data_IF_041848108328
#
_entry.id   IF_041848108328
#
_cell.length_a   1.000
_cell.length_b   1.000
_cell.length_c   1.000
_cell.angle_alpha   90.00
_cell.angle_beta   90.00
_cell.angle_gamma   90.00
#
_symmetry.space_group_name_H-M   'P 1'
#
loop_
_entity.id
_entity.type
_entity.pdbx_description
1 polymer ?
#
# COMPACT_ATOMS: atom_id res chain seq x y z
N UNK A 1 -7.10 11.39 -13.57
CA UNK A 1 -5.74 11.99 -13.98
C UNK A 1 -5.76 10.96 -15.54
N UNK A 2 -4.19 11.02 -15.67
CA UNK A 2 -3.83 10.16 -17.24
C UNK A 2 -4.08 8.66 -16.47
N UNK A 3 -4.43 7.42 -17.18
CA UNK A 3 -3.89 6.32 -17.21
C UNK A 3 -2.63 5.92 -17.59
N UNK A 4 -1.95 5.55 -16.24
CA UNK A 4 -0.37 4.78 -16.02
C UNK A 4 -0.70 3.01 -16.62
N UNK A 5 0.00 3.44 -17.24
CA UNK A 5 0.02 2.04 -18.42
C UNK A 5 1.13 0.64 -17.80
N UNK A 6 0.38 0.72 -16.29
CA UNK A 6 1.44 -0.62 -15.88
C UNK A 6 0.84 -1.82 -15.76
N UNK A 7 1.27 -2.60 -15.10
CA UNK A 7 1.08 -4.49 -14.78
C UNK A 7 0.91 -4.47 -13.47
N UNK A 8 -0.04 -5.41 -13.38
CA UNK A 8 -0.24 -5.79 -11.97
C UNK A 8 0.94 -6.41 -10.99
N UNK A 9 1.51 -6.03 -9.91
CA UNK A 9 2.80 -6.22 -9.17
C UNK A 9 3.53 -5.35 -9.16
N UNK A 10 3.50 -4.28 -10.10
CA UNK A 10 3.78 -2.92 -10.54
C UNK A 10 4.20 -2.14 -9.52
N UNK A 11 4.99 -1.11 -9.54
CA UNK A 11 4.93 0.15 -8.53
C UNK A 11 5.08 1.65 -9.68
N UNK A 12 5.26 2.33 -8.45
CA UNK A 12 5.56 3.90 -8.94
C UNK A 12 6.23 4.68 -8.05
N UNK A 13 7.23 5.45 -8.50
CA UNK A 13 8.02 6.43 -7.26
C UNK A 13 7.44 7.67 -6.92
N UNK A 14 7.24 8.12 -5.55
CA UNK A 14 6.58 9.28 -5.41
C UNK A 14 7.75 10.02 -5.11
N UNK A 15 8.36 11.57 -5.35
CA UNK A 15 9.07 12.66 -4.67
C UNK A 15 8.52 13.09 -3.73
N UNK A 16 9.39 13.22 -2.81
CA UNK A 16 9.37 14.01 -1.27
C UNK A 16 10.07 15.24 -1.75
N UNK A 17 9.55 16.47 -1.91
CA UNK A 17 10.70 17.69 -1.50
C UNK A 17 10.81 17.51 0.14
N UNK A 18 11.78 18.81 0.55
CA UNK A 18 12.22 19.00 1.94
C UNK A 18 10.95 19.13 2.74
N UNK A 19 10.92 18.89 3.71
CA UNK A 19 9.81 18.95 4.73
C UNK A 19 10.24 19.26 6.15
N UNK A 20 8.93 19.64 6.86
CA UNK A 20 9.22 19.42 8.45
C UNK A 20 7.40 19.16 8.74
N UNK A 21 7.38 17.74 9.21
CA UNK A 21 5.63 17.31 9.29
C UNK A 21 5.64 16.85 10.29
N UNK A 22 4.41 16.68 11.08
CA UNK A 22 4.61 16.57 12.91
C UNK A 22 3.56 15.48 12.82
N UNK A 23 3.72 14.44 13.34
CA UNK A 23 2.68 13.48 13.73
C UNK A 23 1.47 13.62 14.28
N UNK A 24 1.31 14.48 15.02
CA UNK A 24 0.15 15.05 15.83
C UNK A 24 -0.65 15.61 14.71
N UNK A 25 -0.46 16.16 13.51
CA UNK A 25 -1.05 16.76 12.62
C UNK A 25 -1.72 15.87 11.08
N UNK A 26 -1.18 14.15 11.81
CA UNK A 26 -1.68 13.35 11.01
C UNK A 26 -3.20 12.72 11.30
N UNK A 27 -3.99 12.61 9.86
CA UNK A 27 -5.95 12.22 10.14
C UNK A 27 -5.47 11.13 10.64
N UNK A 28 -5.63 10.56 12.30
CA UNK A 28 -5.90 8.62 12.54
C UNK A 28 -7.12 8.32 12.97
N UNK A 29 -8.01 7.84 12.53
CA UNK A 29 -9.30 7.69 12.77
C UNK A 29 -9.39 7.01 14.26
N UNK A 30 -10.24 7.34 15.03
CA UNK A 30 -10.23 7.07 16.60
C UNK A 30 -10.15 5.65 16.54
N UNK A 31 -10.54 4.48 16.16
CA UNK A 31 -10.21 3.46 16.20
C UNK A 31 -8.79 2.34 16.31
N UNK A 32 -8.03 3.39 15.66
CA UNK A 32 -6.71 3.03 15.03
C UNK A 32 -5.58 3.68 15.94
N UNK A 33 -6.18 4.41 17.02
CA UNK A 33 -5.56 5.77 17.91
C UNK A 33 -4.60 4.92 18.98
N UNK A 34 -5.34 3.62 19.31
CA UNK A 34 -4.94 3.07 20.96
C UNK A 34 -3.37 3.05 21.15
N UNK A 35 -2.74 1.96 19.85
CA UNK A 35 -1.07 2.07 19.58
C UNK A 35 -0.98 3.72 19.78
N UNK A 36 -0.75 4.87 18.85
CA UNK A 36 -0.41 5.94 18.82
C UNK A 36 -0.30 6.12 19.84
N UNK A 37 -1.17 6.50 20.94
CA UNK A 37 -1.64 6.94 22.39
C UNK A 37 -0.81 6.36 23.41
N UNK A 38 -0.60 4.87 23.05
CA UNK A 38 0.36 4.02 24.22
C UNK A 38 1.87 4.54 23.88
N UNK A 39 2.04 4.72 22.62
CA UNK A 39 3.22 4.81 22.65
C UNK A 39 4.14 6.16 22.30
N UNK A 40 3.13 7.07 22.23
CA UNK A 40 2.96 8.37 22.13
C UNK A 40 3.71 8.55 20.70
N UNK A 41 3.31 8.24 19.63
CA UNK A 41 3.64 8.28 18.41
C UNK A 41 3.44 9.57 18.01
N UNK A 42 2.83 9.99 18.77
CA UNK A 42 2.26 11.86 18.25
C UNK A 42 3.30 12.74 18.72
N UNK A 43 4.75 12.38 19.28
CA UNK A 43 5.86 13.35 19.51
C UNK A 43 6.56 13.44 18.11
N UNK A 44 6.49 12.44 17.46
CA UNK A 44 7.73 12.16 16.87
C UNK A 44 7.55 13.48 15.25
N UNK A 45 8.45 14.02 15.03
CA UNK A 45 8.80 15.26 13.37
C UNK A 45 9.58 14.43 12.85
N UNK A 46 9.22 14.75 11.83
CA UNK A 46 10.23 14.38 10.62
C UNK A 46 10.31 15.44 9.94
N UNK A 47 11.84 15.53 9.98
CA UNK A 47 12.46 16.61 8.99
C UNK A 47 13.19 16.13 7.71
N UNK A 48 12.98 17.20 6.55
CA UNK A 48 13.81 16.39 5.62
C UNK A 48 14.20 17.66 4.83
N UNK A 49 15.39 17.55 4.58
CA UNK A 49 16.03 19.04 3.70
C UNK A 49 16.61 18.78 2.44
N UNK A 50 16.40 17.51 1.91
CA UNK A 50 17.05 17.37 0.21
C UNK A 50 15.33 16.41 -0.02
N UNK A 51 15.60 17.06 -1.39
CA UNK A 51 14.36 15.70 -2.46
C UNK A 51 14.51 14.04 -2.04
N UNK A 52 14.08 13.29 -1.97
CA UNK A 52 13.30 11.94 -1.50
C UNK A 52 12.91 11.40 -2.62
N UNK A 53 13.55 10.09 -3.31
CA UNK A 53 12.11 9.52 -3.74
C UNK A 53 12.12 8.06 -3.53
N UNK A 54 10.74 7.30 -3.20
CA UNK A 54 10.69 5.83 -2.40
C UNK A 54 9.95 5.01 -3.57
N UNK A 55 10.22 3.68 -3.68
CA UNK A 55 9.05 3.16 -4.63
C UNK A 55 7.47 2.94 -3.85
N UNK A 56 6.70 2.79 -4.55
CA UNK A 56 5.44 1.73 -3.62
C UNK A 56 4.48 1.30 -4.80
N UNK A 57 4.26 -0.03 -4.45
CA UNK A 57 3.46 -0.63 -5.36
C UNK A 57 2.07 -0.69 -5.51
N UNK A 58 1.61 -0.49 -6.47
CA UNK A 58 -0.09 -0.24 -7.22
C UNK A 58 -0.83 -1.37 -6.34
N UNK A 59 -1.44 -1.18 -5.77
CA UNK A 59 -2.78 -1.53 -5.10
C UNK A 59 -4.23 -2.45 -6.00
N UNK A 60 -4.26 -0.71 -6.47
CA UNK A 60 -5.05 -1.32 -8.11
C UNK A 60 -4.77 -1.70 -9.37
N UNK A 61 -5.71 -2.46 -10.16
CA UNK A 61 -4.60 -3.42 -10.83
C UNK A 61 -4.95 -2.59 -12.31
N UNK A 62 -4.73 -3.23 -13.74
CA UNK A 62 -4.62 -1.78 -15.14
C UNK A 62 -5.95 -1.60 -15.56
N UNK A 63 -6.99 -2.10 -15.05
CA UNK A 63 -8.20 -1.33 -15.41
C UNK A 63 -8.95 -0.43 -14.55
N UNK A 64 -8.55 -0.39 -13.20
CA UNK A 64 -9.31 0.77 -12.27
C UNK A 64 -8.43 1.98 -12.95
N UNK A 65 -8.49 2.66 -13.82
CA UNK A 65 -8.14 3.66 -14.52
C UNK A 65 -8.09 5.08 -13.58
N UNK A 66 -7.39 5.84 -13.91
CA UNK A 66 -7.29 7.33 -13.48
C UNK A 66 -6.98 7.10 -11.90
N UNK A 67 -6.60 6.28 -11.26
CA UNK A 67 -6.52 6.25 -10.06
C UNK A 67 -5.37 5.87 -10.01
N UNK A 68 -3.97 5.86 -8.56
CA UNK A 68 -3.17 4.58 -8.56
C UNK A 68 -3.92 4.96 -7.18
N UNK A 69 -4.01 3.51 -6.47
CA UNK A 69 -3.84 3.19 -5.56
C UNK A 69 -2.63 2.83 -4.38
N UNK A 70 -2.41 3.11 -3.46
CA UNK A 70 -1.20 2.64 -2.59
C UNK A 70 -1.49 2.45 -1.24
N UNK A 71 -1.35 1.16 -0.57
CA UNK A 71 -0.78 0.94 1.15
C UNK A 71 0.46 1.26 1.43
N UNK A 72 0.70 2.60 1.97
CA UNK A 72 1.68 3.02 2.59
C UNK A 72 1.42 2.70 4.11
N UNK A 73 2.58 2.07 4.98
CA UNK A 73 2.91 1.95 6.23
C UNK A 73 3.76 2.84 6.78
N UNK A 74 2.82 3.56 7.44
CA UNK A 74 3.76 4.82 8.35
C UNK A 74 5.17 3.94 9.11
N UNK A 75 6.85 4.57 8.40
CA UNK A 75 7.89 3.91 8.97
C UNK A 75 8.12 4.85 10.65
N UNK A 76 7.59 4.41 11.93
CA UNK A 76 7.83 5.10 12.77
C UNK A 76 9.68 4.59 13.35
N UNK A 77 10.05 5.11 14.45
CA UNK A 77 10.95 4.35 14.46
C UNK A 77 10.98 3.33 15.01
N UNK A 78 11.80 2.47 15.17
CA UNK A 78 12.14 1.09 15.87
C UNK A 78 11.60 0.93 17.07
N UNK A 79 10.95 -0.08 18.20
CA UNK A 79 10.53 0.53 19.26
C UNK A 79 12.03 0.15 20.22
N UNK A 80 12.43 -0.53 19.81
CA UNK A 80 14.26 -0.34 20.33
C UNK A 80 15.06 0.19 20.36
N UNK A 81 15.10 1.41 19.50
CA UNK A 81 15.73 2.34 18.86
C UNK A 81 14.59 3.55 18.39
N UNK A 82 13.85 4.11 20.03
CA UNK A 82 13.06 5.24 19.44
C UNK A 82 13.77 6.27 19.44
N UNK A 83 14.84 6.96 19.48
CA UNK A 83 15.44 8.24 19.05
C UNK A 83 16.03 8.15 17.63
N UNK A 84 16.01 7.40 17.06
CA UNK A 84 16.33 7.62 15.66
C UNK A 84 15.40 8.05 15.03
N UNK A 85 15.26 9.06 13.68
CA UNK A 85 14.58 9.49 13.15
C UNK A 85 13.51 9.12 12.09
N UNK A 86 11.95 9.18 12.33
CA UNK A 86 11.28 8.74 11.91
C UNK A 86 11.55 8.82 9.99
N UNK A 87 10.69 7.92 9.17
CA UNK A 87 10.96 7.44 7.58
C UNK A 87 10.55 8.25 7.01
N UNK A 88 11.14 9.22 6.30
CA UNK A 88 11.42 10.75 5.36
C UNK A 88 10.24 10.65 4.51
N UNK A 89 9.96 9.36 3.49
CA UNK A 89 8.75 9.65 2.62
C UNK A 89 7.40 8.93 3.56
N UNK A 90 7.35 8.02 4.17
CA UNK A 90 5.98 7.75 5.12
C UNK A 90 5.34 8.77 5.80
N UNK A 91 6.30 9.67 5.80
CA UNK A 91 5.80 10.44 7.41
C UNK A 91 5.11 11.96 6.15
N UNK A 92 6.00 12.19 5.47
CA UNK A 92 5.04 13.14 4.48
C UNK A 92 3.77 12.28 3.75
N UNK A 93 3.92 11.48 3.18
CA UNK A 93 2.58 10.54 2.70
C UNK A 93 1.81 10.73 3.69
N UNK A 94 2.16 10.20 4.74
CA UNK A 94 0.90 10.62 6.32
C UNK A 94 0.42 11.81 6.35
N UNK A 95 0.81 12.50 5.89
CA UNK A 95 0.81 13.92 6.20
C UNK A 95 -0.01 14.81 5.05
N UNK A 96 -0.42 14.27 3.90
CA UNK A 96 -1.24 14.55 2.84
C UNK A 96 -2.36 14.56 3.30
N UNK A 97 -2.65 15.40 2.71
CA UNK A 97 -4.30 15.51 2.92
C UNK A 97 -5.49 15.95 1.24
N UNK A 98 -6.52 15.94 1.11
CA UNK A 98 -7.43 15.46 0.07
C UNK A 98 -6.81 17.06 -0.33
N UNK A 99 -6.69 17.31 -1.90
CA UNK A 99 -6.38 18.16 -2.57
C UNK A 99 -4.90 18.52 -2.69
N UNK A 100 -4.07 17.94 -1.94
CA UNK A 100 -2.37 18.21 -1.70
C UNK A 100 -2.02 17.42 -3.25
N UNK A 101 -1.12 17.93 -3.84
CA UNK A 101 -0.31 18.16 -5.39
C UNK A 101 0.77 16.99 -4.77
N UNK A 102 0.91 15.44 -5.34
CA UNK A 102 2.13 14.76 -5.30
C UNK A 102 3.02 14.38 -6.79
N UNK A 103 4.11 14.25 -6.84
CA UNK A 103 4.35 14.34 -7.84
C UNK A 103 5.37 12.67 -8.13
N UNK A 104 4.43 11.54 -9.01
CA UNK A 104 5.03 10.30 -9.20
C UNK A 104 5.96 10.17 -10.31
N UNK A 105 6.67 8.95 -11.11
CA UNK A 105 7.00 8.63 -11.84
C UNK A 105 7.01 7.06 -11.91
N UNK A 106 7.00 6.70 -13.21
CA UNK A 106 6.86 5.44 -13.63
C UNK A 106 5.65 5.01 -14.81
N UNK A 107 5.14 3.73 -14.98
CA UNK A 107 5.55 2.61 -13.64
C UNK A 107 6.33 1.93 -14.09
N UNK A 108 6.73 1.26 -13.32
CA UNK A 108 8.51 0.01 -13.10
C UNK A 108 7.33 -1.19 -12.48
N UNK A 109 8.49 -2.21 -12.91
CA UNK A 109 7.63 -3.30 -12.33
C UNK A 109 8.71 -4.77 -12.48
N UNK A 110 8.79 -5.65 -11.29
CA UNK A 110 9.82 -6.79 -12.31
C UNK A 110 8.86 -8.09 -11.22
N UNK A 111 7.56 -7.50 -10.37
CA UNK A 111 6.94 -8.74 -9.48
C UNK A 111 5.77 -8.86 -10.51
N UNK A 112 5.62 -9.56 -11.70
CA UNK A 112 4.56 -10.26 -12.49
C UNK A 112 4.65 -11.54 -12.09
N UNK A 113 3.16 -12.14 -12.44
CA UNK A 113 3.08 -12.79 -12.19
C UNK A 113 2.91 -14.01 -13.98
N UNK A 114 3.80 -15.64 -13.48
CA UNK A 114 3.61 -16.58 -14.74
C UNK A 114 2.80 -16.65 -15.85
N UNK A 115 2.91 -16.40 -16.53
CA UNK A 115 2.09 -16.60 -17.74
C UNK A 115 2.38 -18.34 -18.02
N UNK A 116 1.33 -19.10 -16.73
CA UNK A 116 1.48 -20.78 -16.91
C UNK A 116 -0.40 -21.36 -16.13
N UNK A 117 -0.45 -22.64 -15.98
CA UNK A 117 -1.93 -22.90 -15.64
C UNK A 117 -1.34 -23.48 -14.28
N UNK A 118 -0.42 -22.87 -13.54
CA UNK A 118 0.00 -23.34 -12.15
C UNK A 118 -0.74 -23.21 -11.15
N UNK A 119 -1.53 -23.40 -10.16
CA UNK A 119 -1.77 -23.23 -8.84
C UNK A 119 -1.25 -22.10 -8.30
N UNK A 120 -1.83 -20.80 -8.04
CA UNK A 120 -1.50 -19.75 -7.05
C UNK A 120 -1.94 -19.42 -6.09
N UNK A 121 -0.55 -19.62 -5.27
CA UNK A 121 -0.94 -19.08 -3.77
C UNK A 121 -0.34 -17.71 -3.52
N UNK A 122 -1.16 -16.94 -3.12
CA UNK A 122 -0.61 -15.59 -2.66
C UNK A 122 -0.44 -15.87 -1.22
N UNK A 123 0.73 -14.90 -0.80
CA UNK A 123 0.78 -14.84 0.84
C UNK A 123 1.25 -13.46 1.00
N UNK A 124 0.69 -12.37 2.14
CA UNK A 124 0.82 -11.45 2.43
C UNK A 124 0.40 -10.42 3.63
N UNK A 125 0.81 -9.66 3.92
CA UNK A 125 1.05 -8.91 5.13
C UNK A 125 1.44 -7.71 5.49
N UNK A 126 0.52 -6.68 6.22
CA UNK A 126 0.84 -5.34 5.63
C UNK A 126 0.33 -4.68 4.39
N UNK A 127 1.48 -3.60 4.57
CA UNK A 127 1.48 -2.92 3.10
C UNK A 127 1.71 -4.15 2.05
N UNK A 128 2.02 -5.22 2.35
CA UNK A 128 2.28 -6.04 1.01
C UNK A 128 1.05 -6.39 0.49
N UNK A 129 -0.55 -6.32 0.77
CA UNK A 129 -1.66 -6.27 0.49
C UNK A 129 -1.68 -5.27 -0.97
N UNK A 130 -0.81 -4.21 -0.96
CA UNK A 130 -1.23 -3.66 -2.12
C UNK A 130 -1.06 -4.57 -3.72
N UNK A 131 0.61 -5.27 -3.85
CA UNK A 131 0.58 -5.57 -4.99
C UNK A 131 -0.18 -6.89 -4.60
N UNK A 132 -0.32 -7.83 -3.88
CA UNK A 132 -1.50 -9.19 -3.87
C UNK A 132 -2.94 -8.62 -4.33
N UNK A 133 -3.32 -7.30 -3.66
CA UNK A 133 -4.30 -7.09 -4.67
C UNK A 133 -4.44 -6.90 -6.28
N UNK A 134 -3.31 -6.24 -6.74
CA UNK A 134 -3.29 -5.75 -8.08
C UNK A 134 -3.17 -7.14 -8.54
N UNK A 135 -2.68 -8.45 -7.99
CA UNK A 135 -2.34 -9.19 -8.60
C UNK A 135 -3.69 -9.92 -8.61
N UNK A 136 -4.89 -10.00 -7.67
CA UNK A 136 -5.22 -10.80 -7.66
C UNK A 136 -6.54 -10.17 -8.33
N UNK A 137 -7.05 -9.17 -8.49
CA UNK A 137 -7.66 -8.52 -9.57
C UNK A 137 -7.53 -8.52 -10.74
N UNK A 138 -6.08 -8.41 -10.82
CA UNK A 138 -6.06 -8.80 -12.13
C UNK A 138 -6.07 -9.75 -12.85
N UNK A 139 -6.02 -11.07 -12.48
CA UNK A 139 -5.99 -12.51 -12.48
C UNK A 139 -8.09 -12.89 -12.95
N UNK A 140 -8.34 -11.86 -11.95
CA UNK A 140 -9.84 -12.50 -11.88
C UNK A 140 -10.58 -11.74 -12.50
N UNK A 141 -10.82 -10.30 -12.39
CA UNK A 141 -11.31 -9.50 -13.33
C UNK A 141 -10.94 -8.97 -14.93
N UNK A 142 -9.69 -8.88 -14.99
CA UNK A 142 -9.29 -8.34 -16.16
C UNK A 142 -8.89 -9.67 -16.90
N UNK A 143 -8.11 -10.73 -16.71
CA UNK A 143 -7.98 -11.81 -17.59
C UNK A 143 -8.61 -13.30 -17.40
N UNK A 144 -9.64 -12.91 -16.40
CA UNK A 144 -10.51 -13.97 -15.89
C UNK A 144 -10.32 -14.76 -15.98
N UNK A 145 -9.12 -15.36 -14.79
CA UNK A 145 -8.70 -16.86 -14.77
C UNK A 145 -9.38 -18.11 -14.43
N UNK A 146 -9.11 -19.26 -14.83
CA UNK A 146 -9.43 -20.52 -14.31
C UNK A 146 -8.25 -21.27 -13.69
N UNK A 147 -7.28 -20.73 -13.40
CA UNK A 147 -6.21 -21.36 -12.43
C UNK A 147 -6.95 -21.20 -11.04
N UNK A 148 -6.53 -22.38 -10.26
CA UNK A 148 -7.16 -22.20 -9.04
C UNK A 148 -6.35 -21.61 -8.07
N UNK A 149 -6.36 -20.51 -6.90
CA UNK A 149 -5.92 -19.71 -7.25
C UNK A 149 -6.47 -19.67 -5.41
N UNK A 150 -5.76 -19.01 -4.39
CA UNK A 150 -5.81 -19.15 -3.11
C UNK A 150 -4.64 -17.77 -2.66
N UNK A 151 -5.25 -16.96 -1.41
CA UNK A 151 -4.95 -15.75 -0.75
C UNK A 151 -4.55 -15.95 0.28
N UNK A 152 -3.68 -16.20 1.18
CA UNK A 152 -3.40 -16.33 2.57
C UNK A 152 -2.71 -14.67 3.35
N UNK A 153 -3.30 -14.02 4.18
CA UNK A 153 -3.11 -12.83 4.68
C UNK A 153 -2.99 -12.82 5.88
N UNK A 154 -1.90 -12.42 6.53
CA UNK A 154 -1.11 -12.08 8.15
C UNK A 154 -1.44 -11.02 8.44
N UNK A 155 -2.28 -10.85 9.50
CA UNK A 155 -2.86 -9.62 10.38
C UNK A 155 -2.58 -9.70 12.03
N UNK A 156 -2.26 -8.59 12.56
CA UNK A 156 -2.05 -8.83 14.06
C UNK A 156 -3.59 -9.02 14.76
N UNK A 157 -4.25 -8.65 13.94
CA UNK A 157 -5.95 -8.47 14.73
C UNK A 157 -6.62 -8.41 13.65
N UNK A 158 -7.66 -8.52 13.87
CA UNK A 158 -8.77 -8.18 12.41
C UNK A 158 -9.65 -6.47 12.43
N UNK A 159 -8.90 -5.74 13.40
CA UNK A 159 -8.71 -4.12 12.57
C UNK A 159 -7.85 -3.76 12.00
N UNK A 160 -6.88 -4.52 11.45
CA UNK A 160 -5.59 -4.15 10.52
C UNK A 160 -5.43 -5.34 9.78
N UNK A 161 -7.40 -5.77 9.09
CA UNK A 161 -7.44 -6.48 8.37
C UNK A 161 -7.94 -5.51 7.04
N UNK A 162 -8.31 -5.08 6.05
CA UNK A 162 -8.57 -4.50 5.26
C UNK A 162 -8.59 -4.89 3.58
N UNK A 163 -9.83 -4.48 3.08
CA UNK A 163 -10.13 -4.34 1.80
C UNK A 163 -10.98 -6.32 1.64
N UNK A 164 -11.39 -7.05 2.94
CA UNK A 164 -11.78 -8.14 2.98
C UNK A 164 -13.31 -8.29 2.36
N UNK A 165 -13.93 -7.32 2.03
CA UNK A 165 -15.00 -7.07 1.46
C UNK A 165 -14.88 -7.47 -0.49
N UNK A 166 -13.75 -7.05 -0.47
CA UNK A 166 -13.21 -6.72 -1.52
C UNK A 166 -12.74 -8.26 -2.18
N UNK A 167 -11.96 -9.20 -1.37
CA UNK A 167 -11.64 -10.47 -1.80
C UNK A 167 -13.09 -11.00 -1.40
N UNK A 168 -13.75 -11.41 -0.46
CA UNK A 168 -15.31 -11.93 -0.16
C UNK A 168 -15.90 -11.74 -1.22
N UNK A 169 -15.82 -10.80 -2.41
CA UNK A 169 -16.67 -10.48 -3.63
C UNK A 169 -16.17 -11.20 -4.80
N UNK A 170 -14.63 -11.41 -4.42
CA UNK A 170 -13.73 -12.47 -5.63
C UNK A 170 -14.30 -13.64 -5.21
N UNK A 171 -14.42 -14.40 -4.14
CA UNK A 171 -14.41 -15.44 -3.62
C UNK A 171 -16.06 -15.77 -3.99
N UNK A 172 -17.08 -15.22 -3.88
CA UNK A 172 -17.97 -15.12 -4.25
C UNK A 172 -18.37 -15.42 -5.55
N UNK A 173 -17.80 -14.39 -6.66
CA UNK A 173 -18.03 -14.46 -8.02
C UNK A 173 -17.32 -15.96 -8.45
N UNK A 174 -15.98 -15.87 -8.41
CA UNK A 174 -15.32 -16.83 -8.73
C UNK A 174 -14.58 -18.29 -7.94
N UNK A 175 -15.99 -19.55 -7.80
CA UNK A 175 -15.18 -20.44 -6.97
C UNK A 175 -13.82 -20.84 -7.11
N UNK A 176 -12.55 -20.59 -8.21
CA UNK A 176 -11.55 -21.42 -8.39
C UNK A 176 -10.57 -19.76 -7.41
N UNK A 177 -11.36 -18.85 -6.57
CA UNK A 177 -10.46 -18.62 -5.55
C UNK A 177 -10.68 -18.94 -4.16
#
# INVERSE_FOLDING_TARGET
>A
GEAVPFRAGGYIQIECPPHVVKYKDFDIEEEYREDWDKFDMWRFISKVDEDVTRAYSMANYPEERGIIMLNVRVASPPPRQPDLPPGKMSSYIFNLKPGDEVIISGPFGEFFAKDTDAEMVFIGGGAGMAPMRSHIFDQFRRLKTDRKVSFWYGARSMREAFYQDHFDKIAEDFPNF
#
